data_IF_839812111570
#
_entry.id   IF_839812111570
#
_cell.length_a   1.000
_cell.length_b   1.000
_cell.length_c   1.000
_cell.angle_alpha   90.00
_cell.angle_beta   90.00
_cell.angle_gamma   90.00
#
_symmetry.space_group_name_H-M   'P 1'
#
loop_
_entity.id
_entity.type
_entity.pdbx_description
1 polymer ?
#
# COMPACT_ATOMS: atom_id res chain seq x y z
N UNK A 1 23.75 -4.65 -16.47
CA UNK A 1 23.10 -4.11 -16.53
C UNK A 1 22.05 -4.31 -15.24
N UNK A 2 22.39 -4.54 -14.14
CA UNK A 2 21.75 -4.21 -12.75
C UNK A 2 21.64 -2.48 -12.27
N UNK A 3 22.49 -1.76 -12.86
CA UNK A 3 22.80 -0.69 -12.48
C UNK A 3 21.67 0.43 -13.09
N UNK A 4 21.35 -0.20 -14.47
CA UNK A 4 20.12 0.81 -15.15
C UNK A 4 18.78 0.30 -14.42
N UNK A 5 18.53 -0.86 -13.81
CA UNK A 5 17.18 -0.79 -13.39
C UNK A 5 17.08 -0.36 -12.25
N UNK A 6 18.26 -0.12 -11.15
CA UNK A 6 17.91 0.57 -10.19
C UNK A 6 17.56 1.73 -10.26
N UNK A 7 17.74 2.55 -11.84
CA UNK A 7 17.61 3.84 -11.13
C UNK A 7 16.30 4.39 -11.96
N UNK A 8 15.87 3.29 -12.71
CA UNK A 8 14.34 3.50 -12.94
C UNK A 8 13.28 3.45 -11.77
N UNK A 9 13.42 2.15 -10.53
CA UNK A 9 12.85 2.08 -9.81
C UNK A 9 12.63 3.40 -8.36
N UNK A 10 13.63 3.87 -8.80
CA UNK A 10 14.17 4.86 -7.80
C UNK A 10 12.67 6.33 -8.14
N UNK A 11 12.28 6.78 -9.20
CA UNK A 11 11.93 7.45 -9.46
C UNK A 11 10.03 7.22 -9.67
N UNK A 12 10.11 5.73 -9.41
CA UNK A 12 8.79 5.00 -9.46
C UNK A 12 8.30 4.32 -8.24
N UNK A 13 7.75 5.77 -7.21
CA UNK A 13 7.16 5.27 -6.43
C UNK A 13 6.37 4.10 -6.01
N UNK A 14 5.14 3.86 -7.39
CA UNK A 14 4.46 2.48 -7.04
C UNK A 14 5.36 1.28 -7.14
N UNK A 15 6.01 1.03 -8.39
CA UNK A 15 6.72 -0.12 -8.48
C UNK A 15 7.64 -0.34 -6.64
N UNK A 16 8.51 0.91 -6.20
CA UNK A 16 9.19 0.78 -5.02
C UNK A 16 8.35 -0.22 -3.98
N UNK A 17 6.99 0.71 -3.88
CA UNK A 17 5.89 0.61 -2.69
C UNK A 17 5.44 -1.26 -2.92
N UNK A 18 5.16 -1.62 -4.58
CA UNK A 18 4.71 -2.87 -4.67
C UNK A 18 6.18 -3.72 -4.68
N UNK A 19 7.36 -3.42 -4.73
CA UNK A 19 8.29 -4.12 -4.17
C UNK A 19 8.51 -3.94 -3.04
N UNK A 20 8.21 -3.23 -1.87
CA UNK A 20 8.75 -3.51 -0.40
C UNK A 20 7.65 -4.54 0.10
N UNK A 21 5.98 -4.22 -0.37
CA UNK A 21 5.12 -5.08 0.01
C UNK A 21 5.73 -6.73 -0.13
N UNK A 22 5.79 -6.60 -1.25
CA UNK A 22 6.09 -8.47 -1.72
C UNK A 22 7.32 -9.05 -0.85
N UNK A 23 8.47 -7.72 -0.62
CA UNK A 23 9.63 -8.21 0.21
C UNK A 23 8.90 -9.20 1.85
N UNK A 24 7.85 -8.90 2.18
CA UNK A 24 7.11 -9.00 2.92
C UNK A 24 6.53 -10.73 3.53
N UNK A 25 6.77 -11.23 2.01
CA UNK A 25 6.43 -12.57 1.81
C UNK A 25 7.44 -13.54 1.93
N UNK A 26 8.62 -12.60 2.04
CA UNK A 26 10.51 -13.55 1.71
C UNK A 26 9.94 -14.42 3.51
N UNK A 27 10.61 -15.91 3.34
CA UNK A 27 11.24 -16.81 3.63
C UNK A 27 12.17 -16.55 4.71
N UNK A 28 13.31 -17.41 5.81
CA UNK A 28 14.02 -17.07 6.50
C UNK A 28 15.11 -17.73 5.68
N UNK A 29 14.84 -17.94 4.40
CA UNK A 29 16.41 -18.52 3.58
C UNK A 29 16.42 -17.21 2.68
N UNK A 30 15.84 -16.34 2.36
CA UNK A 30 15.96 -15.67 1.21
C UNK A 30 16.64 -14.26 1.90
N UNK A 31 17.88 -14.54 1.66
CA UNK A 31 18.74 -14.05 2.38
C UNK A 31 18.77 -11.68 1.37
N UNK A 32 18.65 -12.63 0.00
CA UNK A 32 18.75 -11.15 -0.68
C UNK A 32 17.63 -10.37 -0.06
N UNK A 33 16.74 -11.08 -0.10
CA UNK A 33 15.33 -10.17 0.11
C UNK A 33 15.34 -9.10 1.26
N UNK A 34 16.04 -9.76 2.43
CA UNK A 34 16.77 -9.16 3.62
C UNK A 34 17.24 -7.62 3.40
N UNK A 35 18.70 -7.42 2.31
CA UNK A 35 18.96 -6.37 1.80
C UNK A 35 18.08 -5.30 0.47
N UNK A 36 16.79 -6.31 -0.06
CA UNK A 36 16.17 -5.71 -0.85
C UNK A 36 15.08 -5.13 0.18
N UNK A 37 14.67 -4.95 1.72
CA UNK A 37 13.93 -4.47 1.83
C UNK A 37 14.57 -3.18 2.68
N UNK A 38 15.84 -3.70 3.10
CA UNK A 38 16.34 -2.08 3.61
C UNK A 38 16.35 -1.17 2.63
N UNK A 39 16.96 -1.56 1.90
CA UNK A 39 16.82 -0.61 0.05
C UNK A 39 15.68 -0.22 -0.33
N UNK A 40 14.59 -1.09 -0.48
CA UNK A 40 13.69 -0.34 -0.52
C UNK A 40 12.46 0.81 0.88
N UNK A 41 12.73 0.26 2.21
CA UNK A 41 12.52 0.90 3.33
C UNK A 41 13.51 2.29 3.20
N UNK A 42 14.54 2.57 2.78
CA UNK A 42 15.55 3.94 2.67
C UNK A 42 15.27 5.01 1.53
N UNK A 43 14.50 4.07 0.70
CA UNK A 43 13.86 4.95 -0.64
C UNK A 43 12.71 5.51 0.09
N UNK A 44 11.54 4.69 0.76
CA UNK A 44 10.46 5.58 0.93
C UNK A 44 9.71 5.84 1.72
N UNK A 45 11.04 6.16 3.16
CA UNK A 45 10.93 6.67 3.81
C UNK A 45 11.36 8.06 4.31
N UNK A 46 11.76 8.48 3.39
CA UNK A 46 11.75 9.94 2.81
C UNK A 46 10.90 10.60 2.23
N UNK A 47 9.64 9.53 1.55
CA UNK A 47 8.52 9.82 1.14
C UNK A 47 7.62 10.43 2.36
N UNK A 48 7.53 9.05 2.95
CA UNK A 48 6.63 9.36 3.98
C UNK A 48 6.68 10.06 5.17
N UNK A 49 7.99 10.82 5.69
CA UNK A 49 8.53 11.73 6.49
C UNK A 49 8.33 13.08 5.63
N UNK A 50 8.28 13.47 4.48
CA UNK A 50 8.00 14.50 3.35
C UNK A 50 9.21 15.42 3.36
N UNK A 51 10.21 14.78 3.57
CA UNK A 51 11.51 14.40 3.45
C UNK A 51 11.97 14.62 1.86
N UNK A 52 11.20 14.08 1.09
CA UNK A 52 10.80 13.36 -0.57
C UNK A 52 9.31 14.55 -0.73
N UNK A 53 9.48 15.13 -1.88
CA UNK A 53 8.17 15.36 -2.70
C UNK A 53 7.69 14.65 -3.20
N UNK A 54 6.08 14.12 -3.25
CA UNK A 54 5.38 13.20 -4.21
C UNK A 54 4.25 13.38 -3.81
N UNK A 55 3.44 13.01 -5.01
CA UNK A 55 1.78 13.49 -5.13
C UNK A 55 1.17 12.77 -3.39
N UNK A 56 0.20 13.76 -2.76
CA UNK A 56 -0.21 13.69 -1.67
C UNK A 56 -1.27 12.22 -1.31
N UNK A 57 -1.63 11.47 -1.62
CA UNK A 57 -2.28 10.01 -2.13
C UNK A 57 -0.98 8.97 -2.06
N UNK A 58 0.04 9.56 -3.04
CA UNK A 58 1.03 8.10 -2.78
C UNK A 58 1.89 8.85 -1.56
N UNK A 59 2.24 9.63 -1.20
CA UNK A 59 2.96 9.67 -0.07
C UNK A 59 1.92 9.01 1.06
N UNK A 60 0.26 9.57 1.24
CA UNK A 60 -0.36 8.66 2.18
C UNK A 60 -0.11 6.78 2.49
N UNK A 61 -0.07 6.34 1.33
CA UNK A 61 -0.36 5.30 1.11
C UNK A 61 1.15 4.40 1.44
N UNK A 62 2.58 5.19 0.91
CA UNK A 62 3.60 4.81 1.40
C UNK A 62 3.70 4.89 3.04
N UNK A 63 3.21 6.00 3.47
CA UNK A 63 3.05 6.29 5.04
C UNK A 63 2.46 4.68 5.58
N UNK A 64 1.02 4.83 5.26
CA UNK A 64 0.40 3.26 6.07
C UNK A 64 0.90 1.95 5.63
N UNK A 65 1.31 1.71 4.70
CA UNK A 65 2.64 0.82 4.33
C UNK A 65 3.94 0.90 5.27
N UNK A 66 4.67 1.48 5.62
CA UNK A 66 5.89 1.69 6.43
C UNK A 66 5.18 1.04 7.85
N UNK A 67 4.03 2.05 8.26
CA UNK A 67 3.25 1.78 9.66
C UNK A 67 3.42 0.32 9.52
N UNK A 68 2.39 -0.53 8.97
CA UNK A 68 1.60 -1.31 9.11
C UNK A 68 1.39 -2.38 7.45
N UNK A 69 2.78 -2.62 6.99
CA UNK A 69 2.46 -3.55 5.73
C UNK A 69 0.99 -4.45 5.23
N UNK A 70 0.94 -4.22 4.04
CA UNK A 70 -0.94 -4.75 3.74
C UNK A 70 -1.16 -6.35 3.84
N UNK A 71 -0.22 -6.48 3.63
CA UNK A 71 -0.06 -8.07 3.62
C UNK A 71 -0.15 -8.63 5.88
N UNK A 72 0.32 -7.98 6.59
CA UNK A 72 0.20 -8.08 8.07
C UNK A 72 -1.42 -6.91 8.24
N UNK A 73 -1.88 -6.73 8.00
CA UNK A 73 -3.12 -5.67 8.05
C UNK A 73 -4.44 -6.87 8.02
N UNK A 74 -5.16 -5.86 8.50
CA UNK A 74 -6.61 -6.39 8.14
C UNK A 74 -7.11 -5.80 7.12
N UNK A 75 -7.64 -7.23 5.99
CA UNK A 75 -7.88 -6.86 5.08
C UNK A 75 -8.74 -5.43 4.68
N UNK A 76 -10.36 -5.22 5.76
CA UNK A 76 -10.86 -4.16 5.31
C UNK A 76 -10.04 -2.73 5.72
N UNK A 77 -9.23 -3.08 6.14
CA UNK A 77 -8.49 -1.89 6.55
C UNK A 77 -7.73 -1.25 4.93
N UNK A 78 -7.10 -2.59 4.38
CA UNK A 78 -5.86 -2.29 3.54
C UNK A 78 -7.30 -1.62 2.48
N UNK A 79 -8.67 -2.10 2.22
CA UNK A 79 -9.25 -1.95 1.22
C UNK A 79 -9.67 -0.93 1.66
N UNK A 80 -10.08 0.08 2.33
CA UNK A 80 -10.64 1.41 2.76
C UNK A 80 -9.27 2.35 2.47
N UNK A 81 -8.32 2.01 2.88
CA UNK A 81 -7.36 2.95 2.22
C UNK A 81 -6.56 2.85 0.74
N UNK A 82 -6.83 1.79 0.23
CA UNK A 82 -6.97 1.60 -1.61
C UNK A 82 -7.85 2.01 -1.95
N UNK A 83 -9.21 2.04 -1.92
CA UNK A 83 -10.23 2.97 -2.37
C UNK A 83 -10.09 4.32 -1.95
N UNK A 84 -9.30 4.71 -1.36
CA UNK A 84 -9.14 6.01 -1.21
C UNK A 84 -7.79 6.43 -1.75
N UNK A 85 -6.99 6.01 -1.90
CA UNK A 85 -5.70 5.92 -3.13
C UNK A 85 -6.51 6.03 -4.58
N UNK A 86 -6.76 4.92 -4.84
CA UNK A 86 -7.29 4.55 -6.25
C UNK A 86 -8.05 5.82 -6.85
N UNK A 87 -9.03 6.10 -5.91
CA UNK A 87 -10.15 7.46 -6.33
C UNK A 87 -9.16 8.51 -6.90
N UNK A 88 -7.72 8.78 -6.47
CA UNK A 88 -7.37 10.12 -7.07
C UNK A 88 -6.21 9.70 -8.06
N UNK A 89 -6.16 8.65 -8.30
CA UNK A 89 -5.43 7.87 -9.67
C UNK A 89 -6.35 8.40 -11.24
N UNK A 90 -5.41 9.01 -11.82
CA UNK A 90 -5.59 9.76 -12.85
C UNK A 90 -6.49 8.85 -14.07
N UNK A 91 -5.70 7.10 -13.91
CA UNK A 91 -6.45 5.79 -14.91
C UNK A 91 -7.28 5.05 -13.81
N UNK A 92 -7.95 5.29 -12.74
CA UNK A 92 -8.94 4.87 -12.35
C UNK A 92 -9.67 4.47 -13.16
N UNK A 93 -10.53 3.09 -12.92
CA UNK A 93 -11.59 2.18 -13.54
C UNK A 93 -12.64 2.52 -12.67
N UNK A 94 -13.64 3.71 -13.46
CA UNK A 94 -15.28 4.13 -12.06
C UNK A 94 -16.09 2.85 -12.20
N UNK A 95 -16.31 1.81 -13.23
CA UNK A 95 -17.03 0.93 -12.52
C UNK A 95 -16.13 0.03 -11.40
N UNK A 96 -15.09 -0.22 -11.11
CA UNK A 96 -14.44 -1.51 -10.18
C UNK A 96 -14.18 -0.32 -8.78
N UNK A 97 -14.40 0.99 -8.79
CA UNK A 97 -14.15 1.97 -7.79
C UNK A 97 -15.38 1.95 -7.18
N UNK A 98 -16.66 1.90 -7.88
CA UNK A 98 -17.99 1.98 -7.46
C UNK A 98 -18.24 0.73 -6.99
N UNK A 99 -17.66 -0.31 -7.60
CA UNK A 99 -17.90 -2.07 -6.70
C UNK A 99 -17.24 -1.50 -5.72
N UNK A 100 -15.56 -1.02 -5.53
CA UNK A 100 -15.33 -1.31 -4.05
C UNK A 100 -15.77 -0.53 -3.38
N UNK A 101 -16.28 1.05 -3.28
CA UNK A 101 -17.19 1.53 -2.78
C UNK A 101 -18.27 0.84 -2.04
N UNK A 102 -19.04 0.71 -2.86
CA UNK A 102 -20.07 -0.20 -2.49
C UNK A 102 -20.24 -1.58 -1.71
N UNK A 103 -19.42 -2.17 -2.28
CA UNK A 103 -18.93 -3.38 -1.40
C UNK A 103 -18.37 -3.18 -0.11
N UNK A 104 -17.62 -2.23 0.04
CA UNK A 104 -16.95 -1.66 1.54
C UNK A 104 -18.26 -0.97 2.31
N UNK A 105 -19.15 -0.42 2.15
CA UNK A 105 -20.48 -0.06 2.45
C UNK A 105 -21.56 -1.03 3.49
N UNK A 106 -21.39 -1.89 2.46
CA UNK A 106 -22.26 -3.26 2.42
C UNK A 106 -21.52 -4.10 3.48
N UNK A 107 -20.43 -4.43 3.78
CA UNK A 107 -19.28 -4.83 4.87
C UNK A 107 -19.61 -4.02 5.46
N UNK A 108 -19.64 -2.68 5.81
CA UNK A 108 -19.53 -1.74 7.03
C UNK A 108 -21.01 -2.05 8.04
N UNK A 109 -22.05 -1.87 7.03
CA UNK A 109 -23.51 -2.40 7.29
C UNK A 109 -23.31 -4.03 8.13
N UNK A 110 -22.94 -4.77 7.31
CA UNK A 110 -22.53 -5.81 8.15
C UNK A 110 -21.80 -5.65 9.67
N UNK A 111 -20.94 -5.22 9.54
CA UNK A 111 -20.17 -5.26 11.03
C UNK A 111 -21.17 -4.46 12.27
N UNK A 112 -21.30 -3.44 11.87
CA UNK A 112 -22.29 -2.56 12.58
C UNK A 112 -23.88 -3.26 13.20
N UNK A 113 -24.47 -3.94 11.99
CA UNK A 113 -25.42 -5.19 12.60
C UNK A 113 -24.88 -6.29 13.52
N UNK A 114 -23.95 -6.50 13.73
CA UNK A 114 -23.44 -7.61 14.46
C UNK A 114 -22.84 -7.16 15.82
N UNK A 115 -22.36 -5.74 15.83
CA UNK A 115 -21.93 -5.03 16.86
C UNK A 115 -23.44 -4.75 17.43
N UNK A 116 -24.65 -4.40 17.08
CA UNK A 116 -25.37 -3.74 17.33
C UNK A 116 -26.14 -5.21 18.08
N UNK A 117 -25.86 -6.83 17.93
CA UNK A 117 -26.58 -8.10 18.25
C UNK A 117 -25.53 -8.34 19.97
N UNK A 118 -24.60 -7.98 19.78
CA UNK A 118 -23.39 -8.41 20.96
C UNK A 118 -23.72 -7.31 22.19
N UNK A 119 -23.94 -5.88 21.71
CA UNK A 119 -23.88 -5.17 22.35
C UNK A 119 -25.11 -4.73 23.05
#
# INVERSE_FOLDING_TARGET
MMRSSRDYLINDFKGMLSFYEALHFRTTTDYILDEALSFTWSHLEPIATGQLASPGHISRLIQKALHIPQHMNIEALVAREYISFYEQEDNHDDTLLKLAKLNFKFLQLHYFQELKTIT
#
